data_IF_937467706708
#
_entry.id   IF_937467706708
#
_cell.length_a   1.000
_cell.length_b   1.000
_cell.length_c   1.000
_cell.angle_alpha   90.00
_cell.angle_beta   90.00
_cell.angle_gamma   90.00
#
_symmetry.space_group_name_H-M   'P 1'
#
loop_
_entity.id
_entity.type
_entity.pdbx_description
1 polymer ?
#
# COMPACT_ATOMS: atom_id res chain seq x y z
N UNK A 1 27.08 -21.63 43.97
CA UNK A 1 27.09 -20.14 42.64
C UNK A 1 26.65 -20.59 41.47
N UNK A 2 27.03 -21.80 40.89
CA UNK A 2 26.84 -22.23 39.41
C UNK A 2 25.36 -22.60 39.07
N UNK A 3 24.62 -22.53 40.42
CA UNK A 3 23.21 -23.03 39.88
C UNK A 3 21.93 -21.54 39.32
N UNK A 4 22.74 -20.39 39.99
CA UNK A 4 21.94 -19.66 39.76
C UNK A 4 22.42 -18.82 38.40
N UNK A 5 23.27 -19.05 37.68
CA UNK A 5 23.96 -18.90 36.47
C UNK A 5 23.52 -19.29 35.15
N UNK A 6 23.31 -20.34 35.46
CA UNK A 6 22.42 -21.50 34.34
C UNK A 6 20.83 -21.26 34.69
N UNK A 7 20.58 -20.74 35.27
CA UNK A 7 18.67 -20.41 35.44
C UNK A 7 18.76 -18.78 34.88
N UNK A 8 19.78 -18.41 34.88
CA UNK A 8 19.62 -16.74 34.31
C UNK A 8 19.85 -16.58 32.55
N UNK A 9 20.99 -17.53 32.21
CA UNK A 9 21.28 -17.94 30.92
C UNK A 9 20.36 -18.19 30.38
N UNK A 10 19.58 -19.24 30.60
CA UNK A 10 18.01 -20.16 30.53
C UNK A 10 16.61 -18.92 30.31
N UNK A 11 16.71 -17.76 30.77
CA UNK A 11 16.00 -16.62 30.87
C UNK A 11 16.54 -16.12 30.19
N UNK A 12 17.34 -15.75 29.79
CA UNK A 12 17.78 -14.64 28.94
C UNK A 12 17.64 -15.29 27.73
N UNK A 13 18.11 -16.61 27.78
CA UNK A 13 17.86 -16.85 26.32
C UNK A 13 15.88 -17.13 25.47
N UNK A 14 15.36 -17.34 26.21
CA UNK A 14 13.39 -17.65 26.46
C UNK A 14 13.18 -16.23 26.10
N UNK A 15 13.81 -15.14 26.65
CA UNK A 15 13.33 -13.63 26.51
C UNK A 15 13.54 -13.50 25.27
N UNK A 16 15.27 -13.79 24.78
CA UNK A 16 15.61 -13.04 23.57
C UNK A 16 14.48 -13.98 22.27
N UNK A 17 14.04 -15.29 22.46
CA UNK A 17 13.17 -15.81 21.93
C UNK A 17 11.82 -15.36 21.45
N UNK A 18 11.31 -15.08 22.65
CA UNK A 18 9.99 -14.35 22.58
C UNK A 18 10.19 -12.66 22.13
N UNK A 19 10.99 -12.22 22.11
CA UNK A 19 11.00 -10.78 21.57
C UNK A 19 11.18 -11.26 20.24
N UNK A 20 12.10 -11.92 19.67
CA UNK A 20 12.47 -12.38 18.04
C UNK A 20 10.89 -12.43 17.99
N UNK A 21 9.77 -13.36 18.41
CA UNK A 21 8.72 -13.87 18.59
C UNK A 21 7.60 -12.69 18.09
N UNK A 22 8.15 -11.84 19.08
CA UNK A 22 6.97 -10.63 19.14
C UNK A 22 7.34 -9.73 18.08
N UNK A 23 8.93 -9.30 17.81
CA UNK A 23 9.09 -8.54 16.40
C UNK A 23 8.54 -8.82 15.28
N UNK A 24 8.29 -10.15 15.12
CA UNK A 24 7.75 -10.68 14.37
C UNK A 24 6.08 -10.57 13.89
N UNK A 25 5.48 -10.74 14.91
CA UNK A 25 4.26 -10.55 15.08
C UNK A 25 3.76 -8.91 14.82
N UNK A 26 4.81 -7.98 15.28
CA UNK A 26 4.74 -6.79 15.39
C UNK A 26 4.84 -6.41 13.89
N UNK A 27 5.97 -6.87 12.80
CA UNK A 27 6.01 -6.78 11.49
C UNK A 27 4.45 -7.23 10.72
N UNK A 28 4.60 -8.25 10.88
CA UNK A 28 3.05 -8.57 10.26
C UNK A 28 1.77 -7.47 10.44
N UNK A 29 1.58 -7.17 11.39
CA UNK A 29 0.57 -6.00 11.85
C UNK A 29 0.95 -4.30 11.11
N UNK A 30 2.47 -3.87 10.93
CA UNK A 30 2.66 -3.31 10.13
C UNK A 30 2.36 -3.52 9.01
N UNK A 31 2.56 -4.26 8.37
CA UNK A 31 2.03 -4.51 6.96
C UNK A 31 0.41 -5.01 6.49
N UNK A 32 -0.10 -5.05 7.73
CA UNK A 32 -1.63 -5.48 7.34
C UNK A 32 -2.10 -3.85 7.88
N UNK A 33 -1.26 -2.91 8.86
CA UNK A 33 -2.10 -1.19 8.66
C UNK A 33 -1.69 -0.50 7.72
N UNK A 34 -0.61 -0.95 6.68
CA UNK A 34 -0.42 -0.04 5.21
C UNK A 34 -1.41 -0.58 4.10
N UNK A 35 -2.13 -1.38 4.41
CA UNK A 35 -3.43 -1.80 2.97
C UNK A 35 -4.48 -1.44 4.40
N UNK A 36 -4.83 -0.94 5.49
CA UNK A 36 -5.89 -0.50 5.76
C UNK A 36 -6.98 0.47 5.27
N UNK A 37 -7.79 0.18 4.06
CA UNK A 37 -8.59 0.71 3.11
C UNK A 37 -9.38 1.97 4.48
N UNK A 38 -9.20 3.08 3.74
CA UNK A 38 -10.05 3.96 4.62
C UNK A 38 -11.19 3.55 5.17
N UNK A 39 -11.22 3.71 6.67
CA UNK A 39 -12.89 3.39 7.31
C UNK A 39 -13.97 4.46 6.27
N UNK A 40 -14.41 3.91 5.55
CA UNK A 40 -15.69 4.71 4.93
C UNK A 40 -16.58 4.64 5.46
N UNK A 41 -16.91 5.98 5.81
CA UNK A 41 -18.09 6.57 7.08
C UNK A 41 -18.74 5.79 6.30
N UNK A 42 -20.04 5.15 7.25
CA UNK A 42 -21.51 4.94 6.79
C UNK A 42 -22.05 6.00 5.84
N UNK A 43 -22.18 4.85 4.50
CA UNK A 43 -22.66 6.13 3.56
C UNK A 43 -24.37 6.80 3.81
N UNK A 44 -24.41 7.96 3.42
CA UNK A 44 -25.86 8.64 3.44
C UNK A 44 -26.82 8.13 2.88
N UNK A 45 -28.10 7.92 3.15
CA UNK A 45 -29.08 7.43 2.38
C UNK A 45 -29.26 7.90 1.08
N UNK A 46 -28.75 9.57 0.37
CA UNK A 46 -28.31 9.93 -1.01
C UNK A 46 -27.44 9.51 -1.44
N UNK A 47 -25.86 9.12 -0.64
CA UNK A 47 -24.69 8.30 -0.98
C UNK A 47 -25.02 6.80 -1.57
N UNK A 48 -25.34 6.04 -0.48
CA UNK A 48 -26.42 4.70 -0.90
C UNK A 48 -26.80 4.93 -2.26
N UNK A 49 -27.99 5.78 -2.51
CA UNK A 49 -28.66 5.68 -4.13
C UNK A 49 -28.14 6.18 -5.54
N UNK A 50 -26.79 7.38 -4.50
CA UNK A 50 -26.56 7.40 -5.99
C UNK A 50 -25.00 6.28 -6.12
N UNK A 51 -24.71 5.70 -5.26
CA UNK A 51 -23.75 4.41 -5.38
C UNK A 51 -24.51 3.69 -6.04
N UNK A 52 -25.72 3.11 -5.80
CA UNK A 52 -26.59 2.15 -6.56
C UNK A 52 -26.99 2.79 -8.35
N UNK A 53 -27.43 4.49 -8.77
CA UNK A 53 -27.69 4.86 -9.51
C UNK A 53 -26.41 4.71 -10.46
N UNK A 54 -24.95 4.78 -9.84
CA UNK A 54 -23.95 4.38 -10.60
C UNK A 54 -23.43 3.54 -11.09
N UNK A 55 -23.99 2.18 -10.21
CA UNK A 55 -23.40 1.12 -11.09
C UNK A 55 -24.40 0.55 -11.77
N UNK A 56 -25.56 1.14 -12.38
CA UNK A 56 -26.74 1.31 -12.97
C UNK A 56 -26.25 1.52 -14.36
N UNK A 57 -25.89 3.27 -14.05
CA UNK A 57 -26.03 3.87 -15.07
C UNK A 57 -24.77 3.48 -15.97
N UNK A 58 -23.74 2.69 -15.42
CA UNK A 58 -22.39 2.50 -15.87
C UNK A 58 -22.62 0.76 -16.21
N UNK A 59 -23.63 0.37 -16.48
CA UNK A 59 -23.52 -1.41 -16.97
C UNK A 59 -23.95 -1.32 -18.45
N UNK A 60 -23.81 -1.90 -19.23
CA UNK A 60 -23.88 -2.40 -20.68
C UNK A 60 -25.50 -2.59 -20.78
N UNK A 61 -25.61 -3.42 -19.29
CA UNK A 61 -27.20 -3.76 -19.41
C UNK A 61 -28.50 -2.47 -19.33
N UNK A 62 -27.86 -1.36 -19.03
CA UNK A 62 -28.53 -0.83 -18.88
C UNK A 62 -28.70 0.18 -20.29
N UNK A 63 -27.76 0.53 -21.03
CA UNK A 63 -27.66 1.10 -22.39
C UNK A 63 -29.13 -0.09 -23.24
N UNK A 64 -28.65 -1.09 -23.26
CA UNK A 64 -29.46 -2.08 -23.68
C UNK A 64 -31.14 -2.14 -23.25
N UNK A 65 -31.52 -1.39 -21.93
CA UNK A 65 -32.64 -1.81 -22.08
C UNK A 65 -33.21 -0.32 -22.39
N UNK A 66 -32.63 0.89 -21.92
CA UNK A 66 -32.73 2.08 -22.63
C UNK A 66 -32.84 2.05 -24.20
N UNK A 67 -32.19 1.59 -24.43
CA UNK A 67 -32.87 1.48 -26.45
C UNK A 67 -33.62 0.83 -26.64
N UNK A 68 -33.81 -0.45 -25.53
CA UNK A 68 -34.96 -1.26 -26.19
C UNK A 68 -36.11 -0.50 -25.57
N UNK A 69 -36.76 0.33 -24.44
CA UNK A 69 -37.43 1.29 -23.90
C UNK A 69 -38.14 2.31 -25.58
N UNK A 70 -36.82 3.08 -25.52
CA UNK A 70 -37.25 4.27 -26.15
C UNK A 70 -38.06 3.53 -27.62
N UNK A 71 -37.02 2.53 -28.07
CA UNK A 71 -37.72 1.79 -29.37
C UNK A 71 -38.87 0.97 -29.46
N UNK A 72 -39.72 0.70 -28.13
CA UNK A 72 -40.96 0.66 -28.03
C UNK A 72 -41.44 1.76 -27.72
N UNK A 73 -41.54 2.36 -27.33
CA UNK A 73 -41.72 3.85 -26.75
C UNK A 73 -42.26 4.52 -28.31
N UNK A 74 -41.36 4.71 -29.40
CA UNK A 74 -40.74 5.58 -30.70
C UNK A 74 -42.13 4.61 -31.60
N UNK A 75 -41.91 3.24 -31.45
CA UNK A 75 -43.11 2.54 -32.17
C UNK A 75 -45.10 2.48 -31.37
N UNK A 76 -44.43 2.83 -30.52
CA UNK A 76 -45.91 2.76 -29.73
C UNK A 76 -46.65 4.14 -29.93
N UNK A 77 -45.92 5.43 -30.15
CA UNK A 77 -46.24 6.58 -30.27
C UNK A 77 -46.89 6.70 -32.14
N UNK A 78 -46.16 5.67 -32.78
CA UNK A 78 -46.25 5.91 -34.55
C UNK A 78 -47.36 4.88 -34.93
N UNK A 79 -47.78 3.88 -33.84
CA UNK A 79 -49.22 3.96 -33.87
C UNK A 79 -50.19 4.16 -33.21
N UNK A 80 -50.20 5.33 -32.57
CA UNK A 80 -50.54 6.05 -31.26
C UNK A 80 -51.26 7.15 -32.49
N UNK A 81 -50.41 7.91 -33.50
CA UNK A 81 -50.50 8.72 -33.86
C UNK A 81 -51.51 8.86 -35.20
N UNK A 82 -51.06 7.39 -35.72
CA UNK A 82 -52.12 6.92 -37.09
C UNK A 82 -53.60 6.80 -36.02
N UNK A 83 -54.05 6.39 -34.67
CA UNK A 83 -55.03 6.74 -34.53
C UNK A 83 -55.87 7.95 -33.67
N UNK A 84 -54.78 9.21 -34.28
CA UNK A 84 -55.05 10.86 -33.78
C UNK A 84 -54.43 11.40 -32.35
N UNK A 85 -54.08 10.45 -31.30
CA UNK A 85 -53.78 10.72 -30.40
C UNK A 85 -52.19 11.21 -30.21
N UNK A 86 -52.26 12.78 -30.42
CA UNK A 86 -50.67 13.29 -30.86
C UNK A 86 -50.53 13.14 -32.02
N UNK A 87 -51.66 14.66 -32.81
CA UNK A 87 -50.76 14.86 -33.98
C UNK A 87 -49.23 15.58 -34.70
N UNK A 88 -48.64 15.69 -35.04
CA UNK A 88 -47.57 16.52 -35.48
C UNK A 88 -47.72 18.01 -35.06
N UNK A 89 -46.34 18.21 -34.19
CA UNK A 89 -45.28 17.95 -33.86
C UNK A 89 -45.44 16.96 -32.00
N UNK A 90 -45.62 16.14 -32.13
CA UNK A 90 -45.54 14.42 -30.91
C UNK A 90 -44.98 16.20 -29.60
N UNK A 91 -45.49 16.58 -29.11
CA UNK A 91 -45.28 17.74 -27.86
C UNK A 91 -45.05 16.95 -26.94
N UNK A 92 -45.70 16.05 -26.55
CA UNK A 92 -45.44 15.20 -25.16
C UNK A 92 -44.42 14.54 -25.44
N UNK A 93 -44.30 13.66 -26.36
CA UNK A 93 -42.86 13.06 -26.71
C UNK A 93 -41.47 14.09 -26.52
N UNK A 94 -41.57 15.16 -27.47
CA UNK A 94 -40.57 16.22 -26.91
C UNK A 94 -40.38 16.70 -25.41
N UNK A 95 -41.55 16.50 -24.85
CA UNK A 95 -41.10 17.22 -23.75
C UNK A 95 -40.74 16.34 -22.09
N UNK A 96 -41.35 14.60 -22.71
CA UNK A 96 -40.98 13.73 -22.18
C UNK A 96 -40.01 13.68 -21.92
N UNK A 97 -39.12 13.57 -23.33
CA UNK A 97 -37.69 13.27 -23.69
C UNK A 97 -36.74 14.43 -23.09
N UNK A 98 -37.11 15.61 -22.90
CA UNK A 98 -36.71 16.77 -22.15
C UNK A 98 -36.20 16.96 -20.96
N UNK A 99 -37.77 16.18 -20.34
CA UNK A 99 -37.59 16.25 -18.74
C UNK A 99 -36.64 15.05 -18.87
N UNK A 100 -36.86 13.54 -19.34
CA UNK A 100 -35.73 12.85 -18.85
C UNK A 100 -34.50 13.18 -19.15
N UNK A 101 -33.82 14.20 -20.02
CA UNK A 101 -32.82 14.30 -19.93
C UNK A 101 -32.48 15.38 -18.99
N UNK A 102 -32.93 16.40 -18.54
CA UNK A 102 -32.89 17.42 -17.98
C UNK A 102 -32.26 16.79 -16.04
N UNK A 103 -33.00 15.72 -16.09
CA UNK A 103 -32.99 14.68 -14.74
C UNK A 103 -31.49 13.96 -15.22
N UNK A 104 -31.49 13.32 -15.96
CA UNK A 104 -30.51 12.72 -16.38
C UNK A 104 -28.62 13.03 -16.01
N UNK A 105 -28.37 14.38 -16.34
CA UNK A 105 -27.62 14.92 -16.32
C UNK A 105 -26.75 15.27 -14.92
N UNK A 106 -27.63 15.61 -14.07
CA UNK A 106 -27.19 15.99 -12.29
C UNK A 106 -27.19 14.52 -12.07
N UNK A 107 -28.24 14.08 -12.05
CA UNK A 107 -27.57 12.51 -11.42
C UNK A 107 -26.49 11.83 -11.74
N UNK A 108 -26.07 12.08 -13.47
CA UNK A 108 -24.64 11.20 -13.71
C UNK A 108 -24.06 12.08 -13.21
N UNK A 109 -23.82 13.94 -12.84
CA UNK A 109 -22.88 14.49 -12.70
C UNK A 109 -22.75 14.20 -10.13
N UNK A 110 -23.59 14.02 -10.27
CA UNK A 110 -23.86 13.60 -8.73
C UNK A 110 -23.06 12.14 -8.32
N UNK A 111 -23.30 11.34 -9.43
CA UNK A 111 -22.61 10.03 -9.51
C UNK A 111 -21.20 10.28 -9.60
N UNK A 112 -20.84 10.33 -10.62
CA UNK A 112 -19.38 11.18 -10.99
C UNK A 112 -18.86 12.06 -9.85
N UNK A 113 -19.09 13.05 -9.43
CA UNK A 113 -18.56 13.91 -8.23
C UNK A 113 -18.17 13.13 -7.05
N UNK A 114 -19.21 11.85 -6.51
CA UNK A 114 -19.13 10.54 -5.78
C UNK A 114 -17.70 9.74 -6.40
N UNK A 115 -17.66 9.23 -7.43
CA UNK A 115 -16.60 8.28 -7.91
C UNK A 115 -15.53 9.35 -7.99
N UNK A 116 -15.03 10.59 -7.74
CA UNK A 116 -13.73 11.36 -8.44
C UNK A 116 -13.20 11.51 -6.47
N UNK A 117 -14.68 11.77 -5.82
CA UNK A 117 -14.08 11.80 -4.21
C UNK A 117 -13.59 10.92 -3.65
N UNK A 118 -13.85 8.91 -4.09
CA UNK A 118 -13.46 7.79 -3.39
C UNK A 118 -12.05 8.01 -4.09
N UNK A 119 -12.15 7.87 -5.49
CA UNK A 119 -10.71 8.17 -6.11
C UNK A 119 -9.73 9.09 -6.23
N UNK A 120 -10.04 10.01 -5.42
CA UNK A 120 -8.87 11.25 -5.03
C UNK A 120 -8.46 10.47 -3.26
N UNK A 121 -9.63 10.23 -2.72
CA UNK A 121 -9.34 9.45 -1.36
C UNK A 121 -8.11 8.91 -1.39
N UNK A 122 -8.50 7.75 -2.33
CA UNK A 122 -7.79 6.59 -2.95
C UNK A 122 -6.19 6.71 -3.09
N UNK A 123 -6.36 7.82 -3.96
CA UNK A 123 -5.32 8.55 -4.32
C UNK A 123 -4.02 8.91 -3.64
N UNK A 124 -4.84 9.49 -2.84
CA UNK A 124 -4.18 10.34 -1.47
C UNK A 124 -3.60 9.34 -0.32
N UNK A 125 -4.37 8.16 -0.23
CA UNK A 125 -3.99 7.25 1.03
C UNK A 125 -2.71 6.91 0.18
N UNK A 126 -3.06 5.99 -1.13
CA UNK A 126 -1.97 5.35 -1.75
C UNK A 126 -0.42 6.53 -1.64
N UNK A 127 -0.41 7.59 -2.03
CA UNK A 127 0.59 8.55 -1.60
C UNK A 127 1.05 8.55 -0.52
N UNK A 128 0.26 8.57 0.63
CA UNK A 128 0.69 8.70 1.61
C UNK A 128 1.36 6.92 2.40
N UNK A 129 1.35 6.13 1.96
CA UNK A 129 1.72 4.45 1.91
C UNK A 129 2.99 5.27 1.05
N UNK A 130 3.24 4.95 0.32
CA UNK A 130 4.47 5.29 -0.63
C UNK A 130 5.45 5.90 -0.05
N UNK A 131 5.30 7.45 0.24
CA UNK A 131 5.88 8.07 0.44
C UNK A 131 6.35 7.70 2.10
N UNK A 132 5.40 7.04 3.08
CA UNK A 132 6.17 6.34 4.57
C UNK A 132 7.07 5.08 3.92
N UNK A 133 6.87 3.92 3.22
CA UNK A 133 7.54 3.27 2.52
C UNK A 133 8.76 3.63 1.90
N UNK A 134 9.06 4.86 1.53
CA UNK A 134 10.06 5.31 0.95
C UNK A 134 11.14 5.77 1.64
N UNK A 135 10.43 6.46 2.99
CA UNK A 135 11.22 7.01 4.32
C UNK A 135 11.64 5.74 4.88
N UNK A 136 11.09 5.07 5.45
CA UNK A 136 11.11 3.56 5.63
C UNK A 136 12.25 2.76 5.29
N UNK A 137 12.63 2.55 3.62
CA UNK A 137 13.70 2.21 2.98
C UNK A 137 14.65 2.91 3.44
N UNK A 138 14.84 4.32 3.24
CA UNK A 138 16.00 5.23 3.32
C UNK A 138 16.87 4.99 4.76
N UNK A 139 15.52 5.11 5.96
CA UNK A 139 16.34 4.53 7.16
C UNK A 139 16.60 3.09 7.25
N UNK A 140 16.35 2.23 6.76
CA UNK A 140 17.00 1.14 6.74
C UNK A 140 18.71 1.33 5.89
N UNK A 141 18.56 2.06 5.08
CA UNK A 141 19.73 1.84 4.34
C UNK A 141 20.71 2.48 5.42
N UNK A 142 20.73 3.76 5.84
CA UNK A 142 20.94 4.17 6.62
C UNK A 142 21.93 2.97 7.96
N UNK A 143 20.78 2.31 8.35
CA UNK A 143 21.13 1.43 9.15
C UNK A 143 22.07 0.21 9.15
N UNK A 144 21.74 0.01 7.14
CA UNK A 144 22.58 -1.08 6.78
C UNK A 144 24.00 -0.60 6.85
N UNK A 145 24.46 0.77 6.27
CA UNK A 145 25.32 1.37 6.17
C UNK A 145 26.05 1.82 7.12
N UNK A 146 25.19 1.66 7.92
CA UNK A 146 26.33 2.00 9.96
C UNK A 146 26.17 0.94 10.32
N UNK A 147 25.98 -0.32 10.20
CA UNK A 147 26.36 -1.60 10.02
C UNK A 147 27.74 -2.04 8.99
N UNK A 148 27.63 -1.75 7.94
CA UNK A 148 28.74 -2.25 7.30
C UNK A 148 29.91 -1.37 7.86
N UNK A 149 29.75 -0.19 8.32
CA UNK A 149 31.10 0.37 8.87
C UNK A 149 31.84 0.18 9.75
N UNK A 150 30.60 -0.34 10.74
CA UNK A 150 31.24 -0.94 11.93
C UNK A 150 31.64 -2.33 11.94
N UNK A 151 31.20 -2.85 10.97
CA UNK A 151 32.34 -4.47 10.17
C UNK A 151 33.36 -4.22 9.60
N UNK A 152 33.36 -3.02 9.00
CA UNK A 152 34.77 -2.66 8.40
C UNK A 152 36.26 -2.23 9.28
N UNK A 153 35.36 -1.33 10.22
CA UNK A 153 36.22 -1.20 11.36
C UNK A 153 36.94 -2.13 12.14
N UNK A 154 36.02 -3.30 12.20
CA UNK A 154 36.32 -4.32 13.84
C UNK A 154 37.02 -4.94 12.82
N UNK A 155 37.20 -5.30 11.06
CA UNK A 155 37.75 -6.37 10.47
C UNK A 155 39.10 -5.64 9.93
N UNK A 156 38.82 -4.36 9.93
CA UNK A 156 40.46 -3.41 10.12
C UNK A 156 41.33 -3.47 11.42
N UNK A 157 41.01 -3.72 12.05
CA UNK A 157 41.37 -3.51 13.72
C UNK A 157 42.28 -5.06 14.11
N UNK A 158 41.43 -6.33 13.59
CA UNK A 158 41.44 -7.80 13.25
C UNK A 158 42.99 -7.94 12.51
N UNK A 159 42.93 -7.38 11.44
CA UNK A 159 43.91 -7.33 10.34
C UNK A 159 44.87 -6.95 11.19
N UNK A 160 44.67 -4.98 11.56
CA UNK A 160 46.29 -4.41 12.45
C UNK A 160 46.56 -5.57 13.85
N UNK A 161 45.88 -5.93 14.35
CA UNK A 161 46.40 -6.85 15.51
C UNK A 161 46.84 -7.65 14.89
N UNK A 162 46.70 -8.87 13.96
CA UNK A 162 47.22 -10.07 13.89
C UNK A 162 48.73 -9.35 12.89
N UNK A 163 48.94 -8.25 12.18
CA UNK A 163 49.96 -7.84 11.60
C UNK A 163 50.64 -7.12 12.46
N UNK A 164 50.30 -6.65 13.77
CA UNK A 164 51.30 -6.59 14.90
C UNK A 164 51.74 -7.86 15.75
N UNK A 165 51.07 -8.46 15.55
CA UNK A 165 51.64 -10.21 16.28
C UNK A 165 52.93 -10.64 14.99
N UNK A 166 52.44 -10.59 14.25
CA UNK A 166 53.56 -11.12 13.22
C UNK A 166 54.53 -9.77 13.40
N UNK A 167 54.87 -9.07 13.31
CA UNK A 167 55.95 -8.35 13.32
C UNK A 167 56.64 -8.43 14.63
N UNK A 168 55.99 -8.65 15.85
CA UNK A 168 56.40 -9.33 17.43
C UNK A 168 56.93 -10.43 17.32
N UNK A 169 56.25 -11.81 16.37
CA UNK A 169 57.05 -13.11 16.27
C UNK A 169 58.33 -13.06 15.40
N UNK A 170 58.24 -11.91 14.35
CA UNK A 170 59.34 -12.15 13.33
C UNK A 170 60.57 -11.47 13.90
N UNK A 171 60.33 -10.36 14.85
CA UNK A 171 61.59 -9.71 16.03
C UNK A 171 61.67 -10.53 16.88
N UNK A 172 61.10 -11.31 17.67
CA UNK A 172 61.71 -12.41 18.77
C UNK A 172 62.32 -13.45 17.61
N UNK A 173 61.99 -13.59 16.55
CA UNK A 173 63.11 -14.83 15.98
C UNK A 173 64.61 -14.01 15.98
N UNK A 174 64.34 -12.97 14.92
CA UNK A 174 65.64 -12.58 14.87
C UNK A 174 66.75 -12.46 16.24
N UNK A 175 66.05 -11.80 17.39
CA UNK A 175 66.78 -11.82 18.44
C UNK A 175 67.20 -13.05 18.80
N UNK A 176 66.14 -13.98 19.09
CA UNK A 176 66.74 -15.85 19.83
C UNK A 176 67.90 -16.26 18.43
N UNK A 177 68.45 -15.43 17.12
CA UNK A 177 69.18 -15.88 16.22
C UNK A 177 70.37 -15.10 16.55
N UNK A 178 70.40 -14.11 17.09
CA UNK A 178 71.75 -13.22 17.60
C UNK A 178 71.78 -13.64 18.75
N UNK A 179 71.12 -14.14 19.29
CA UNK A 179 72.37 -14.95 21.25
C UNK A 179 72.56 -16.02 20.63
N UNK A 180 72.10 -16.95 19.76
CA UNK A 180 73.28 -18.17 19.59
C UNK A 180 74.57 -17.52 18.75
N UNK A 181 74.49 -17.04 18.08
CA UNK A 181 75.69 -16.56 17.69
C UNK A 181 76.85 -16.05 18.20
N UNK A 182 77.22 -15.98 19.29
CA UNK A 182 78.46 -15.77 20.29
C UNK A 182 79.46 -16.55 20.08
N UNK A 183 80.80 -16.38 18.98
CA UNK A 183 81.96 -16.91 19.16
C UNK A 183 82.57 -16.87 19.95
N UNK A 184 82.95 -18.52 20.51
CA UNK A 184 83.53 -19.22 21.55
C UNK A 184 85.14 -18.38 21.88
#
# INVERSE_FOLDING_TARGET
MEEKAEDQDGMEQAEHHLLAGLRRARRSLRLQGMHQPPAVARPTLGQSIADKVAAVMGSWSFIIVQSAILFVWITANLIGAMRGWDPYPFILLNLALSFQAAYAAPVIMMSQNRQQDIDRKAAENDYRINAKAELEIELLHEKIDQLREREVLKLTEAVRTLTELLEQSASGARESDAEDGRPS
#
